data_IF_452543345542
#
_entry.id   IF_452543345542
#
_cell.length_a   1.000
_cell.length_b   1.000
_cell.length_c   1.000
_cell.angle_alpha   90.00
_cell.angle_beta   90.00
_cell.angle_gamma   90.00
#
_symmetry.space_group_name_H-M   'P 1'
#
loop_
_entity.id
_entity.type
_entity.pdbx_description
1 polymer ?
#
# COMPACT_ATOMS: atom_id res chain seq x y z
N UNK A 1 4.87 -12.88 -5.39
CA UNK A 1 5.01 -11.36 -6.02
C UNK A 1 3.46 -10.38 -6.11
N UNK A 2 2.79 -9.53 -5.33
CA UNK A 2 1.34 -9.08 -5.56
C UNK A 2 1.65 -7.83 -6.40
N UNK A 3 1.73 -8.28 -7.99
CA UNK A 3 1.79 -6.95 -8.65
C UNK A 3 1.67 -5.85 -8.40
N UNK A 4 0.28 -5.91 -8.55
CA UNK A 4 -0.64 -4.32 -8.30
C UNK A 4 0.05 -3.78 -6.84
N UNK A 5 0.64 -4.44 -5.88
CA UNK A 5 1.06 -3.50 -4.35
C UNK A 5 2.28 -3.38 -5.00
N UNK A 6 3.06 -3.91 -5.77
CA UNK A 6 4.64 -3.17 -6.15
C UNK A 6 4.34 -2.39 -6.65
N UNK A 7 3.36 -2.41 -7.82
CA UNK A 7 3.58 -0.57 -8.82
C UNK A 7 2.98 0.19 -8.08
N UNK A 8 1.93 -0.09 -7.03
CA UNK A 8 1.03 0.75 -6.36
C UNK A 8 2.50 1.58 -5.63
N UNK A 9 3.00 0.79 -5.07
CA UNK A 9 4.01 1.15 -4.02
C UNK A 9 4.96 1.47 -4.53
N UNK A 10 5.60 1.53 -5.36
CA UNK A 10 6.65 2.29 -6.34
C UNK A 10 6.42 3.38 -7.14
N UNK A 11 5.17 3.72 -7.19
CA UNK A 11 4.51 5.00 -7.69
C UNK A 11 4.18 6.33 -6.47
N UNK A 12 4.21 5.62 -5.12
CA UNK A 12 3.95 6.43 -3.85
C UNK A 12 5.18 6.13 -3.47
N UNK A 13 6.25 6.19 -3.03
CA UNK A 13 7.42 6.06 -2.79
C UNK A 13 8.46 7.05 -3.95
N UNK A 14 8.11 6.66 -5.26
CA UNK A 14 8.80 7.88 -6.23
C UNK A 14 7.75 8.96 -6.12
N UNK A 15 6.97 9.64 -5.53
CA UNK A 15 5.78 10.84 -5.42
C UNK A 15 5.32 10.90 -6.88
N UNK A 16 4.86 10.06 -8.03
CA UNK A 16 4.62 9.77 -8.78
C UNK A 16 3.48 9.65 -9.19
N UNK A 17 2.90 10.79 -10.31
CA UNK A 17 1.22 10.76 -10.97
C UNK A 17 1.15 9.35 -11.69
N UNK A 18 -0.01 9.07 -12.17
CA UNK A 18 -0.57 7.64 -12.97
C UNK A 18 0.35 7.80 -14.30
N UNK A 19 0.25 9.29 -14.71
CA UNK A 19 0.55 9.70 -15.79
C UNK A 19 2.08 9.64 -16.17
N UNK A 20 2.61 10.29 -15.19
CA UNK A 20 4.07 9.98 -15.05
C UNK A 20 4.63 8.41 -15.43
N UNK A 21 4.14 7.45 -14.68
CA UNK A 21 4.61 6.17 -14.04
C UNK A 21 4.09 5.78 -15.64
N UNK A 22 2.89 6.05 -16.24
CA UNK A 22 2.38 5.46 -17.33
C UNK A 22 3.29 5.78 -18.45
N UNK A 23 4.32 7.00 -18.58
CA UNK A 23 5.06 7.48 -19.53
C UNK A 23 6.36 6.30 -19.58
N UNK A 24 6.47 6.05 -17.78
CA UNK A 24 8.13 5.55 -18.26
C UNK A 24 7.94 3.86 -18.02
N UNK A 25 6.85 3.44 -18.30
CA UNK A 25 6.41 2.13 -18.73
C UNK A 25 6.36 2.42 -19.91
N UNK A 26 6.11 3.64 -20.88
CA UNK A 26 5.28 3.50 -22.19
C UNK A 26 4.21 2.70 -22.42
N UNK A 27 3.12 2.87 -21.69
CA UNK A 27 1.66 2.75 -21.59
C UNK A 27 0.37 3.27 -21.78
N UNK A 28 -0.37 3.23 -21.69
CA UNK A 28 -1.79 4.11 -21.76
C UNK A 28 -1.85 4.07 -20.18
N UNK A 29 -2.55 5.24 -19.67
CA UNK A 29 -2.54 5.23 -18.30
C UNK A 29 -3.56 4.49 -17.91
N UNK A 30 -4.21 4.09 -18.14
CA UNK A 30 -5.31 2.73 -18.52
C UNK A 30 -4.81 1.15 -17.93
N UNK A 31 -3.27 1.26 -18.19
CA UNK A 31 -3.00 0.02 -18.23
C UNK A 31 -2.14 0.00 -16.51
N UNK A 32 -1.48 1.33 -16.29
CA UNK A 32 -1.11 1.76 -14.89
C UNK A 32 -2.33 1.64 -13.73
N UNK A 33 -3.76 2.21 -14.41
CA UNK A 33 -4.47 1.56 -13.06
C UNK A 33 -5.20 0.30 -13.16
N UNK A 34 -5.21 -0.06 -14.37
CA UNK A 34 -5.62 -1.76 -14.30
C UNK A 34 -4.53 -3.13 -13.19
N UNK A 35 -3.62 -2.64 -13.67
CA UNK A 35 -2.17 -2.67 -12.61
C UNK A 35 -2.10 -2.48 -11.64
N UNK A 36 -2.61 -1.48 -11.03
CA UNK A 36 -2.47 -0.88 -9.98
C UNK A 36 -4.00 -1.61 -8.97
N UNK A 37 -4.76 -1.82 -9.91
CA UNK A 37 -5.97 -2.39 -9.24
C UNK A 37 -6.27 -3.45 -9.09
N UNK A 38 -5.07 -4.11 -9.55
CA UNK A 38 -5.25 -5.84 -9.51
C UNK A 38 -6.30 -6.39 -11.14
N UNK A 39 -6.88 -5.55 -11.78
CA UNK A 39 -7.31 -6.04 -13.06
C UNK A 39 -6.53 -6.77 -14.67
N UNK A 40 -5.65 -6.26 -14.47
CA UNK A 40 -4.52 -7.01 -15.00
C UNK A 40 -2.91 -7.34 -14.08
N UNK A 41 -3.73 -9.28 -14.08
CA UNK A 41 -3.24 -10.33 -12.94
C UNK A 41 -1.52 -10.59 -14.03
N UNK A 42 -1.74 -10.92 -15.48
CA UNK A 42 -0.74 -11.37 -15.96
C UNK A 42 -0.14 -10.42 -17.58
N UNK A 43 0.63 -9.12 -17.09
CA UNK A 43 1.52 -8.21 -18.25
C UNK A 43 1.83 -9.18 -19.17
N UNK A 44 1.94 -8.34 -20.34
CA UNK A 44 2.91 -9.14 -21.31
C UNK A 44 4.27 -9.14 -20.47
N UNK A 45 4.85 -10.06 -21.12
CA UNK A 45 6.57 -10.28 -20.98
C UNK A 45 7.64 -8.60 -21.14
N UNK A 46 6.79 -8.04 -22.54
CA UNK A 46 7.35 -6.71 -22.42
C UNK A 46 7.43 -5.99 -21.27
N UNK A 47 6.37 -5.94 -21.11
CA UNK A 47 5.61 -4.87 -19.47
C UNK A 47 6.41 -5.49 -18.33
N UNK A 48 5.83 -6.91 -18.66
CA UNK A 48 7.21 -7.15 -16.54
C UNK A 48 8.11 -6.81 -16.82
N UNK A 49 9.13 -7.22 -18.01
CA UNK A 49 10.68 -6.74 -17.99
C UNK A 49 10.30 -5.34 -17.52
N UNK A 50 10.07 -3.93 -18.29
CA UNK A 50 10.04 -2.90 -17.85
C UNK A 50 9.50 -2.89 -16.57
N UNK A 51 8.74 -3.74 -16.14
CA UNK A 51 8.14 -3.19 -14.27
C UNK A 51 9.32 -3.58 -13.30
N UNK A 52 10.01 -4.62 -13.71
CA UNK A 52 11.30 -4.91 -12.96
C UNK A 52 12.88 -4.49 -12.97
N UNK A 53 12.59 -3.62 -13.82
CA UNK A 53 13.58 -2.65 -14.46
C UNK A 53 13.57 -1.36 -13.76
N UNK A 54 11.83 -0.74 -13.38
CA UNK A 54 11.86 0.04 -12.61
C UNK A 54 12.01 -0.53 -11.15
N UNK A 55 11.93 -1.27 -10.44
CA UNK A 55 11.92 -2.10 -9.20
C UNK A 55 13.18 -2.65 -8.81
N UNK A 56 14.10 -2.46 -9.90
CA UNK A 56 15.71 -2.96 -9.57
C UNK A 56 16.59 -1.92 -8.78
N UNK A 57 17.01 -3.04 -7.81
CA UNK A 57 18.04 -2.56 -6.84
C UNK A 57 17.38 -1.89 -5.75
N UNK A 58 15.64 -2.05 -5.68
CA UNK A 58 15.20 -1.62 -4.45
C UNK A 58 14.30 -2.99 -3.90
N UNK A 59 14.15 -2.76 -2.30
CA UNK A 59 13.57 -3.62 -1.79
C UNK A 59 12.41 -4.11 -2.05
N UNK A 60 12.03 -5.08 -3.34
CA UNK A 60 10.51 -5.58 -3.86
C UNK A 60 9.61 -5.79 -2.62
N UNK A 61 9.86 -6.38 -1.55
CA UNK A 61 9.26 -6.70 -0.25
C UNK A 61 8.27 -5.29 0.50
N UNK A 62 9.52 -4.29 0.71
CA UNK A 62 9.28 -3.50 0.84
C UNK A 62 8.13 -2.29 0.24
N UNK A 63 8.72 -2.53 -1.12
CA UNK A 63 7.79 -1.94 -1.96
C UNK A 63 5.92 -2.49 -2.15
N UNK A 64 6.28 -3.62 -1.97
CA UNK A 64 4.79 -4.60 -1.67
C UNK A 64 4.03 -4.12 -0.36
N UNK A 65 4.63 -3.99 0.53
CA UNK A 65 4.28 -3.22 1.56
C UNK A 65 3.39 -2.12 1.71
N UNK A 66 4.60 -1.28 1.52
CA UNK A 66 4.18 0.51 1.08
C UNK A 66 2.89 0.22 0.18
N UNK A 67 2.81 -0.33 -0.81
CA UNK A 67 1.75 -0.38 -1.84
C UNK A 67 0.20 -1.08 -1.14
N UNK A 68 0.52 -2.65 0.03
CA UNK A 68 -0.65 -2.94 0.62
C UNK A 68 -0.89 -2.25 1.43
N UNK A 69 -0.34 -1.44 2.00
CA UNK A 69 -0.67 -0.30 3.24
C UNK A 69 -1.70 0.68 2.88
N UNK A 70 -1.07 1.25 1.33
CA UNK A 70 -2.16 2.38 0.88
C UNK A 70 -3.50 1.73 0.20
N UNK A 71 -3.60 0.54 0.38
CA UNK A 71 -4.59 0.01 -0.06
C UNK A 71 -5.12 -0.05 0.88
N UNK A 72 -5.14 -0.65 2.02
CA UNK A 72 -5.66 -0.74 3.39
C UNK A 72 -6.58 0.20 3.95
N UNK A 73 -5.57 1.43 3.81
CA UNK A 73 -5.93 2.82 4.22
C UNK A 73 -6.92 3.56 2.94
N UNK A 74 -6.92 3.20 1.13
CA UNK A 74 -8.31 3.29 0.77
C UNK A 74 -9.24 2.36 1.03
N UNK A 75 -9.09 1.82 1.22
CA UNK A 75 -10.29 0.23 1.34
C UNK A 75 -11.33 1.08 2.86
N UNK A 76 -10.71 1.38 3.98
CA UNK A 76 -11.01 1.24 4.92
C UNK A 76 -11.35 2.83 5.04
N UNK A 77 -11.16 3.28 4.23
CA UNK A 77 -11.89 5.11 3.98
C UNK A 77 -11.94 5.59 5.34
N UNK A 78 -13.45 6.17 6.13
CA UNK A 78 -13.47 6.39 7.10
C UNK A 78 -12.84 5.93 8.63
N UNK A 79 -13.10 4.35 8.19
CA UNK A 79 -12.61 3.36 9.50
C UNK A 79 -10.98 3.21 9.79
N UNK A 80 -10.45 3.80 8.79
CA UNK A 80 -9.19 4.00 9.18
C UNK A 80 -8.38 4.36 10.68
N UNK A 81 -9.57 5.49 10.94
CA UNK A 81 -9.17 5.71 12.54
C UNK A 81 -9.52 5.16 13.25
N UNK A 82 -10.50 3.80 13.08
CA UNK A 82 -10.29 3.22 14.23
C UNK A 82 -9.36 1.75 14.06
N UNK A 83 -8.58 1.57 12.77
CA UNK A 83 -7.99 0.63 12.31
C UNK A 83 -6.32 1.27 13.06
N UNK A 84 -5.75 2.80 13.43
CA UNK A 84 -4.72 3.06 13.55
C UNK A 84 -4.95 2.85 15.52
N UNK A 85 -6.59 3.15 15.88
CA UNK A 85 -6.24 2.71 17.40
C UNK A 85 -6.46 1.18 17.84
N UNK A 86 -6.92 0.07 16.93
CA UNK A 86 -6.51 -0.84 17.29
C UNK A 86 -5.01 -1.92 16.60
N UNK A 87 -4.54 -0.81 15.67
CA UNK A 87 -3.24 -0.88 15.51
C UNK A 87 -2.40 -0.41 16.79
N UNK A 88 -2.76 0.33 17.56
CA UNK A 88 -1.83 1.03 18.76
C UNK A 88 -2.10 -0.21 19.71
N UNK A 89 -3.37 -1.22 20.29
CA UNK A 89 -3.01 -1.73 20.53
C UNK A 89 -2.63 -2.80 20.42
N UNK A 90 -2.53 -3.27 19.54
CA UNK A 90 -2.02 -4.90 19.17
C UNK A 90 -0.24 -4.26 19.21
N UNK A 91 0.33 -3.51 18.63
CA UNK A 91 1.28 -3.02 18.06
C UNK A 91 2.12 -2.70 19.81
N UNK A 92 1.32 -2.11 21.20
CA UNK A 92 1.90 -1.47 22.24
C UNK A 92 2.16 0.12 21.29
N UNK A 93 2.17 1.00 20.10
CA UNK A 93 2.72 1.93 20.07
C UNK A 93 1.68 3.05 20.15
N UNK A 94 2.07 3.79 20.90
CA UNK A 94 0.67 5.29 21.23
C UNK A 94 -0.09 5.54 19.79
N UNK A 95 -1.27 5.73 20.21
CA UNK A 95 -2.21 6.31 18.61
C UNK A 95 -1.58 7.35 18.02
N UNK A 96 -0.91 8.60 19.18
CA UNK A 96 -0.58 9.36 18.65
C UNK A 96 0.52 9.69 18.09
N UNK A 97 1.71 8.65 17.89
CA UNK A 97 3.13 8.09 17.27
C UNK A 97 2.77 7.64 16.34
N UNK A 98 1.60 7.12 16.01
CA UNK A 98 1.37 5.99 14.98
C UNK A 98 0.95 7.17 14.20
N UNK A 99 -0.07 8.21 14.37
CA UNK A 99 -0.69 9.25 13.66
C UNK A 99 0.90 10.27 13.19
N UNK A 100 1.64 10.59 13.96
CA UNK A 100 3.17 11.08 13.34
C UNK A 100 3.86 10.78 12.56
N UNK A 101 3.84 9.47 12.31
CA UNK A 101 4.43 8.44 11.50
C UNK A 101 4.96 9.12 10.23
N UNK A 102 6.02 9.27 9.20
CA UNK A 102 5.67 9.78 7.99
C UNK A 102 5.10 8.62 6.77
N UNK A 103 4.63 9.37 5.91
CA UNK A 103 3.49 8.32 5.42
C UNK A 103 3.75 7.24 4.79
N UNK A 104 5.13 7.30 4.89
CA UNK A 104 5.58 5.79 3.42
C UNK A 104 6.07 4.92 5.00
N UNK A 105 6.52 5.31 6.30
CA UNK A 105 6.74 4.17 7.14
C UNK A 105 5.42 3.41 8.08
N UNK A 106 4.43 5.27 8.19
CA UNK A 106 3.62 4.01 7.97
C UNK A 106 2.69 3.25 7.31
N UNK A 107 2.66 3.31 6.15
CA UNK A 107 2.35 2.39 5.05
C UNK A 107 3.09 1.25 5.13
N UNK A 108 4.11 1.15 4.98
CA UNK A 108 5.20 0.18 5.17
C UNK A 108 4.85 -0.71 6.24
N UNK A 109 4.87 -0.12 7.46
CA UNK A 109 4.59 -1.12 9.06
C UNK A 109 2.73 -1.76 8.77
N UNK A 110 2.09 -0.94 7.81
CA UNK A 110 0.63 -1.32 7.50
C UNK A 110 0.40 -2.54 7.08
N UNK A 111 1.66 -2.60 5.56
CA UNK A 111 1.19 -3.44 5.03
C UNK A 111 2.06 -4.76 5.08
N UNK A 112 2.85 -4.83 6.89
CA UNK A 112 3.70 -6.40 7.02
C UNK A 112 2.88 -6.65 7.94
N UNK A 113 1.58 -6.42 8.19
CA UNK A 113 0.67 -6.89 8.97
C UNK A 113 0.25 -8.65 8.17
N UNK A 114 0.89 -9.19 9.14
CA UNK A 114 0.38 -10.65 9.10
C UNK A 114 -1.43 -10.70 9.44
N UNK A 115 -1.96 -9.81 10.24
CA UNK A 115 -2.97 -9.72 11.22
C UNK A 115 -4.28 -9.05 9.81
N UNK A 116 -5.71 -9.71 10.17
CA UNK A 116 -6.87 -9.22 9.40
C UNK A 116 -6.99 -8.20 10.05
N UNK A 117 -6.61 -7.01 8.82
CA UNK A 117 -6.93 -6.05 9.33
C UNK A 117 -8.18 -4.99 9.61
N UNK A 118 -9.48 -5.92 9.07
CA UNK A 118 -10.78 -5.39 9.43
C UNK A 118 -10.78 -5.94 10.99
N UNK A 119 -10.70 -7.22 11.53
CA UNK A 119 -10.31 -7.82 13.24
C UNK A 119 -9.60 -6.35 13.74
N UNK A 120 -7.92 -5.81 13.71
CA UNK A 120 -7.66 -4.53 14.09
C UNK A 120 -8.45 -3.09 14.50
N UNK A 121 -9.36 -3.15 12.65
CA UNK A 121 -10.35 -2.13 13.07
C UNK A 121 -11.59 -2.23 13.90
N UNK A 122 -11.82 -3.25 14.02
CA UNK A 122 -13.21 -3.88 14.93
C UNK A 122 -12.43 -3.86 16.83
N UNK A 123 -11.41 -4.05 17.12
CA UNK A 123 -10.65 -4.08 18.22
C UNK A 123 -10.68 -2.45 18.17
N UNK A 124 -10.36 -1.72 17.53
CA UNK A 124 -10.01 -0.03 17.24
C UNK A 124 -11.61 0.50 17.66
N UNK A 125 -12.63 0.70 16.90
CA UNK A 125 -13.83 0.35 16.92
C UNK A 125 -14.12 0.00 18.54
N UNK A 126 -14.42 -0.88 19.14
CA UNK A 126 -14.76 -1.20 20.58
C UNK A 126 -14.27 -0.23 21.40
N UNK A 127 -12.96 -0.31 21.86
CA UNK A 127 -12.08 0.36 22.44
C UNK A 127 -12.90 2.19 22.22
N UNK A 128 -13.26 2.68 21.35
CA UNK A 128 -13.81 3.64 21.24
C UNK A 128 -15.04 4.21 21.42
N UNK A 129 -15.35 3.43 21.99
CA UNK A 129 -16.61 2.86 22.65
C UNK A 129 -17.00 3.19 24.57
N UNK A 130 -16.15 2.91 25.05
CA UNK A 130 -16.11 2.61 26.19
C UNK A 130 -15.18 4.05 26.45
#
# INVERSE_FOLDING_TARGET
MALKDLILGYRKIKRKSLDELAKELEVPKTVVEGLENGEIKHPTPALLSKIKKLVWGLDEKEIEAIGRGYRIKDFLGNYFTYFLKGLSKEKGIETSKIQKMPPIELYKLIGTLKEDFIKITDEGRRAAKT
#
